data_IF_888372641188
#
_entry.id   IF_888372641188
#
_cell.length_a   1.000
_cell.length_b   1.000
_cell.length_c   1.000
_cell.angle_alpha   90.00
_cell.angle_beta   90.00
_cell.angle_gamma   90.00
#
_symmetry.space_group_name_H-M   'P 1'
#
loop_
_entity.id
_entity.type
_entity.pdbx_description
1 polymer ?
#
# COMPACT_ATOMS: atom_id res chain seq x y z
N UNK A 1 3.45 61.41 -20.15
CA UNK A 1 4.65 59.86 -20.02
C UNK A 1 3.27 58.94 -19.68
N UNK A 2 2.92 58.10 -20.29
CA UNK A 2 1.87 56.66 -19.35
C UNK A 2 2.56 55.42 -19.03
N UNK A 3 2.87 55.63 -17.98
CA UNK A 3 3.23 54.36 -17.48
C UNK A 3 2.70 52.89 -17.79
N UNK A 4 3.64 51.93 -17.99
CA UNK A 4 3.55 50.45 -18.67
C UNK A 4 3.07 49.75 -17.49
N UNK A 5 1.76 49.06 -17.67
CA UNK A 5 1.29 47.85 -16.61
C UNK A 5 2.55 47.03 -16.50
N UNK A 6 2.98 46.81 -15.28
CA UNK A 6 3.66 45.59 -14.77
C UNK A 6 3.33 44.46 -15.07
N UNK A 7 3.80 43.48 -15.81
CA UNK A 7 3.44 41.89 -15.80
C UNK A 7 3.62 41.06 -14.86
N UNK A 8 1.83 41.05 -14.40
CA UNK A 8 1.69 40.09 -13.40
C UNK A 8 1.99 38.75 -13.41
N UNK A 9 2.98 38.19 -12.55
CA UNK A 9 3.31 36.89 -13.23
C UNK A 9 2.02 35.75 -12.66
N UNK A 10 2.25 34.96 -14.19
CA UNK A 10 1.33 33.78 -14.37
C UNK A 10 1.48 33.17 -13.43
N UNK A 11 0.13 32.87 -12.56
CA UNK A 11 0.58 31.54 -11.60
C UNK A 11 1.12 30.78 -12.18
N UNK A 12 2.25 30.17 -11.77
CA UNK A 12 3.00 29.05 -11.42
C UNK A 12 1.89 27.51 -11.27
N UNK A 13 2.19 26.34 -12.87
CA UNK A 13 1.58 25.46 -12.84
C UNK A 13 1.73 25.03 -11.13
N UNK A 14 0.56 24.45 -10.43
CA UNK A 14 0.18 24.41 -9.34
C UNK A 14 0.98 22.28 -9.12
N UNK A 15 2.40 22.84 -8.42
CA UNK A 15 2.87 21.58 -8.54
C UNK A 15 2.02 20.15 -8.31
N UNK A 16 2.39 19.57 -9.41
CA UNK A 16 1.47 18.22 -9.26
C UNK A 16 1.76 17.73 -7.93
N UNK A 17 0.94 17.26 -6.93
CA UNK A 17 1.00 17.10 -5.09
C UNK A 17 0.74 14.99 -5.49
N UNK A 18 1.84 14.77 -4.55
CA UNK A 18 2.02 13.31 -4.84
C UNK A 18 0.91 13.16 -3.61
N UNK A 19 0.18 12.34 -3.37
CA UNK A 19 -0.73 11.62 -2.63
C UNK A 19 -0.35 10.55 -1.94
N UNK A 20 -0.05 10.24 -1.26
CA UNK A 20 -0.05 8.88 -0.02
C UNK A 20 -0.71 8.46 0.47
N UNK A 21 -1.88 7.24 0.70
CA UNK A 21 -2.80 6.65 1.70
C UNK A 21 -1.92 5.68 1.88
N UNK A 22 -1.60 5.61 3.51
CA UNK A 22 -1.15 4.71 4.48
C UNK A 22 -2.10 3.10 4.70
N UNK A 23 -1.36 2.12 3.97
CA UNK A 23 -2.20 1.05 4.45
C UNK A 23 -2.08 0.27 5.74
N UNK A 24 -1.09 0.84 6.27
CA UNK A 24 -0.78 -0.20 7.64
C UNK A 24 -2.06 -0.58 8.53
N UNK A 25 -2.90 0.22 9.08
CA UNK A 25 -3.85 -0.45 10.07
C UNK A 25 -5.25 -0.55 9.21
N UNK A 26 -6.25 -1.00 9.87
CA UNK A 26 -7.56 -1.50 9.72
C UNK A 26 -7.36 -2.75 8.84
N UNK A 27 -6.44 -3.77 8.84
CA UNK A 27 -7.00 -5.16 8.26
C UNK A 27 -7.35 -6.16 8.66
N UNK A 28 -8.13 -6.82 8.14
CA UNK A 28 -8.69 -8.24 8.84
C UNK A 28 -8.01 -9.62 8.19
N UNK A 29 -7.89 -10.59 9.42
CA UNK A 29 -7.14 -11.40 8.95
C UNK A 29 -8.26 -12.72 9.24
N UNK A 30 -8.07 -13.61 8.61
CA UNK A 30 -8.72 -14.94 8.85
C UNK A 30 -8.52 -15.90 7.94
N UNK A 31 -8.26 -17.31 8.47
CA UNK A 31 -8.40 -18.60 7.76
C UNK A 31 -8.91 -18.85 6.73
N UNK A 32 -8.55 -18.77 5.14
CA UNK A 32 -8.67 -18.61 3.83
C UNK A 32 -10.12 -19.76 3.81
N UNK A 33 -9.91 -20.70 4.28
CA UNK A 33 -10.42 -21.53 4.13
C UNK A 33 -11.37 -22.55 5.60
N UNK A 34 -11.93 -21.36 6.14
CA UNK A 34 -12.89 -21.19 7.35
C UNK A 34 -14.14 -19.72 7.47
N UNK A 35 -14.93 -20.21 7.47
CA UNK A 35 -16.20 -19.41 8.08
C UNK A 35 -15.87 -18.36 9.06
N UNK A 36 -14.91 -18.64 9.77
CA UNK A 36 -14.72 -17.80 11.41
C UNK A 36 -14.71 -16.56 11.06
N UNK A 37 -14.97 -15.61 12.08
CA UNK A 37 -14.92 -14.30 11.70
C UNK A 37 -13.62 -13.24 11.64
N UNK A 38 -13.16 -12.30 10.88
CA UNK A 38 -12.04 -12.28 11.03
C UNK A 38 -11.52 -10.85 11.71
N UNK A 39 -10.25 -11.23 12.05
CA UNK A 39 -9.23 -10.30 13.06
C UNK A 39 -9.13 -9.11 12.82
N UNK A 40 -9.50 -8.03 13.53
CA UNK A 40 -8.66 -6.70 13.31
C UNK A 40 -7.16 -7.11 13.58
N UNK A 41 -6.39 -6.80 12.66
CA UNK A 41 -5.03 -6.52 12.52
C UNK A 41 -4.52 -5.37 11.83
N UNK A 42 -2.94 -4.46 12.18
CA UNK A 42 -2.25 -3.76 11.76
C UNK A 42 -0.73 -4.43 10.96
N UNK A 43 -0.18 -3.48 10.61
CA UNK A 43 1.10 -3.45 9.81
C UNK A 43 2.08 -2.79 10.55
N UNK A 44 3.15 -3.31 11.14
CA UNK A 44 3.86 -4.05 10.84
C UNK A 44 3.10 -5.44 11.72
N UNK A 45 3.17 -6.78 11.12
CA UNK A 45 2.32 -7.80 11.79
C UNK A 45 2.91 -8.86 12.30
N UNK A 46 2.81 -9.16 13.47
CA UNK A 46 3.57 -10.11 14.06
C UNK A 46 2.64 -11.50 13.89
N UNK A 47 2.76 -12.81 13.17
CA UNK A 47 2.27 -13.56 13.18
C UNK A 47 2.19 -14.66 14.29
N UNK A 48 3.06 -14.60 14.87
CA UNK A 48 2.75 -15.19 16.20
C UNK A 48 1.65 -14.69 17.63
N UNK A 49 1.62 -13.10 17.40
CA UNK A 49 0.55 -12.87 18.35
C UNK A 49 -0.61 -12.43 17.62
N UNK A 50 -0.76 -13.48 16.44
CA UNK A 50 -2.66 -13.38 16.26
C UNK A 50 -3.11 -14.20 16.78
N UNK A 51 -4.44 -13.73 17.29
CA UNK A 51 -4.93 -14.60 18.45
C UNK A 51 -6.27 -16.18 17.58
N UNK A 52 -5.18 -16.38 16.45
CA UNK A 52 -6.11 -17.43 15.86
C UNK A 52 -7.23 -18.53 16.60
N UNK A 53 -8.41 -18.47 15.89
CA UNK A 53 -9.62 -19.15 16.33
C UNK A 53 -9.28 -20.55 16.91
N UNK A 54 -8.45 -21.69 16.47
CA UNK A 54 -8.00 -22.29 16.62
C UNK A 54 -6.74 -22.77 17.39
N UNK A 55 -6.38 -21.50 18.07
CA UNK A 55 -5.02 -21.28 19.00
C UNK A 55 -3.93 -21.69 18.23
N UNK A 56 -3.73 -21.86 16.69
CA UNK A 56 -2.50 -21.92 15.67
C UNK A 56 -2.93 -21.23 14.98
N UNK A 57 -1.46 -20.84 13.40
CA UNK A 57 -2.06 -20.07 12.48
C UNK A 57 -2.72 -21.09 11.61
N UNK A 58 -3.73 -20.68 10.67
CA UNK A 58 -4.00 -21.44 9.63
C UNK A 58 -3.20 -22.00 8.36
N UNK A 59 -3.34 -23.17 7.64
CA UNK A 59 -2.10 -23.31 6.64
C UNK A 59 -2.08 -21.82 5.44
N UNK A 60 -3.46 -21.47 5.69
CA UNK A 60 -3.16 -19.94 4.41
C UNK A 60 -4.16 -18.84 4.88
N UNK A 61 -3.52 -18.00 5.75
CA UNK A 61 -4.50 -16.72 5.97
C UNK A 61 -4.36 -16.03 5.02
N UNK A 62 -5.76 -15.25 4.50
CA UNK A 62 -6.70 -14.31 4.12
C UNK A 62 -6.11 -13.22 5.02
N UNK A 63 -5.44 -11.82 4.67
CA UNK A 63 -5.33 -10.48 4.89
C UNK A 63 -6.28 -9.82 3.97
N UNK A 64 -6.99 -8.83 4.53
CA UNK A 64 -7.77 -8.08 3.59
C UNK A 64 -8.18 -6.48 4.21
N UNK A 65 -7.65 -5.64 3.42
CA UNK A 65 -7.82 -3.95 3.70
C UNK A 65 -9.02 -3.47 2.49
N UNK A 66 -9.68 -2.62 3.32
CA UNK A 66 -10.42 -1.87 2.47
C UNK A 66 -10.20 -0.49 2.55
N UNK A 67 -9.93 0.25 1.40
CA UNK A 67 -9.59 1.83 1.23
C UNK A 67 -9.97 2.59 0.28
N UNK A 68 -10.79 3.58 0.46
CA UNK A 68 -11.12 4.63 -0.16
C UNK A 68 -10.03 4.86 -1.71
N UNK A 69 -10.46 5.22 -2.92
CA UNK A 69 -9.75 5.83 -3.87
C UNK A 69 -9.33 7.34 -3.20
N UNK A 70 -8.05 7.06 -3.48
CA UNK A 70 -7.31 8.83 -3.53
C UNK A 70 -8.15 9.91 -3.92
N UNK A 71 -8.32 11.29 -3.58
CA UNK A 71 -8.50 12.14 -4.52
C UNK A 71 -8.04 12.41 -5.87
N UNK A 72 -8.65 12.91 -6.84
CA UNK A 72 -8.24 12.65 -8.28
C UNK A 72 -7.06 13.68 -8.07
N UNK A 73 -5.83 13.29 -8.33
CA UNK A 73 -4.83 13.45 -8.35
C UNK A 73 -4.67 14.27 -10.28
N UNK A 74 -3.84 15.37 -10.36
CA UNK A 74 -3.86 16.18 -11.96
C UNK A 74 -2.86 15.50 -12.33
N UNK A 75 -1.90 14.64 -11.63
CA UNK A 75 -0.79 13.74 -12.45
C UNK A 75 -1.82 12.33 -13.24
N UNK A 76 -0.91 12.23 -15.05
CA UNK A 76 -1.14 11.31 -15.43
C UNK A 76 -0.49 9.72 -14.80
N UNK A 77 0.13 9.82 -13.64
CA UNK A 77 0.76 8.93 -13.35
C UNK A 77 0.03 7.51 -12.63
N UNK A 78 -0.22 6.50 -13.22
CA UNK A 78 -1.28 5.63 -12.54
C UNK A 78 -0.79 5.35 -10.98
N UNK A 79 -1.92 5.00 -10.59
CA UNK A 79 -1.68 4.98 -8.94
C UNK A 79 -0.56 3.38 -8.81
N UNK A 80 -0.41 3.35 -7.84
CA UNK A 80 0.92 1.84 -7.11
C UNK A 80 0.65 1.95 -5.43
N UNK A 81 0.42 0.71 -5.84
CA UNK A 81 0.19 -0.07 -4.06
C UNK A 81 1.38 -0.54 -3.91
N UNK A 82 2.10 -0.37 -2.93
CA UNK A 82 3.60 -0.55 -2.26
C UNK A 82 3.91 -1.34 -0.94
N UNK A 83 3.97 -2.11 -1.10
CA UNK A 83 4.07 -2.68 -0.07
C UNK A 83 5.72 -3.98 -0.21
N UNK A 84 6.38 -3.85 1.38
CA UNK A 84 7.23 -4.32 1.84
C UNK A 84 7.53 -5.62 2.55
N UNK A 85 8.17 -6.06 2.54
CA UNK A 85 8.61 -7.43 4.22
C UNK A 85 7.34 -8.73 3.54
N UNK A 86 6.53 -8.76 2.66
CA UNK A 86 5.60 -9.31 2.30
C UNK A 86 5.83 -11.15 2.44
N UNK A 87 6.95 -11.69 2.60
CA UNK A 87 7.72 -13.16 2.85
C UNK A 87 6.25 -14.18 3.08
N UNK A 88 6.37 -15.00 2.32
CA UNK A 88 4.92 -16.12 2.56
C UNK A 88 3.83 -15.66 1.34
N UNK A 89 3.81 -14.46 0.31
CA UNK A 89 2.45 -14.13 -0.45
C UNK A 89 2.48 -15.45 -1.03
N UNK A 90 0.84 -15.75 -0.99
CA UNK A 90 0.44 -16.70 -2.40
C UNK A 90 0.35 -15.79 -3.30
N UNK A 91 -0.91 -15.44 -3.37
CA UNK A 91 -1.41 -14.89 -4.09
C UNK A 91 -2.09 -12.91 -3.02
N UNK A 92 -2.32 -11.90 -4.29
CA UNK A 92 -2.99 -10.93 -4.33
C UNK A 92 -4.13 -10.91 -5.23
N UNK A 93 -4.98 -10.20 -4.65
CA UNK A 93 -6.30 -9.86 -5.49
C UNK A 93 -6.88 -8.25 -4.83
N UNK A 94 -7.52 -7.89 -5.73
CA UNK A 94 -8.41 -6.10 -5.81
C UNK A 94 -9.64 -6.33 -6.02
N UNK A 95 -10.22 -5.96 -5.43
CA UNK A 95 -12.33 -6.09 -5.12
C UNK A 95 -12.64 -6.94 -5.84
N UNK A 96 -12.04 -8.84 -5.35
CA UNK A 96 -12.53 -10.39 -5.53
C UNK A 96 -12.01 -10.62 -7.12
N UNK A 97 -11.54 -9.91 -8.00
CA UNK A 97 -10.02 -10.31 -8.94
C UNK A 97 -8.92 -10.63 -8.64
N UNK A 98 -8.28 -11.68 -8.79
CA UNK A 98 -6.71 -11.88 -8.94
C UNK A 98 -5.94 -10.72 -9.70
N UNK A 99 -4.76 -9.81 -9.16
CA UNK A 99 -4.28 -9.15 -9.22
C UNK A 99 -2.57 -9.31 -9.58
N UNK A 100 -1.93 -9.44 -10.98
CA UNK A 100 -0.33 -9.40 -10.78
C UNK A 100 0.08 -8.52 -9.87
N UNK A 101 1.64 -8.84 -9.19
CA UNK A 101 2.44 -8.14 -8.91
C UNK A 101 3.47 -8.41 -9.55
N UNK A 102 4.75 -7.59 -9.16
CA UNK A 102 6.24 -7.68 -9.20
C UNK A 102 6.76 -7.16 -8.09
N UNK A 103 8.05 -7.76 -8.11
CA UNK A 103 8.91 -7.44 -7.03
C UNK A 103 10.14 -6.04 -7.46
N UNK A 104 10.30 -5.20 -6.72
CA UNK A 104 11.01 -4.28 -7.48
C UNK A 104 12.26 -3.25 -6.17
N UNK A 105 13.41 -3.64 -5.75
CA UNK A 105 14.04 -2.91 -4.97
C UNK A 105 13.37 -3.55 -3.10
N UNK A 106 12.88 -4.89 -3.46
CA UNK A 106 12.35 -5.63 -1.87
C UNK A 106 11.12 -4.92 -2.05
N UNK A 107 10.27 -3.85 -3.06
CA UNK A 107 8.85 -3.99 -2.94
C UNK A 107 8.02 -5.49 -3.28
N UNK A 108 6.87 -5.41 -2.78
CA UNK A 108 5.96 -5.98 -3.78
C UNK A 108 5.30 -4.92 -4.09
N UNK A 109 4.88 -4.48 -5.95
CA UNK A 109 4.19 -3.27 -6.63
C UNK A 109 2.92 -3.97 -7.72
N UNK A 110 2.12 -3.37 -7.05
CA UNK A 110 0.70 -3.90 -7.55
C UNK A 110 0.47 -2.57 -8.26
N UNK A 111 0.22 -2.63 -9.61
CA UNK A 111 -0.56 -1.61 -10.58
C UNK A 111 -2.20 -1.53 -10.47
N UNK A 112 -2.71 -1.28 -9.89
CA UNK A 112 -4.31 -1.61 -9.78
C UNK A 112 -5.03 -1.19 -10.72
N UNK A 113 -4.55 -0.53 -11.78
CA UNK A 113 -4.84 0.02 -12.70
C UNK A 113 -6.24 1.52 -12.71
N UNK A 114 -7.24 0.80 -12.32
CA UNK A 114 -8.90 1.53 -12.34
C UNK A 114 -9.11 1.23 -10.61
N UNK A 115 -9.62 2.43 -10.03
CA UNK A 115 -9.64 2.35 -8.29
C UNK A 115 -11.27 2.35 -8.18
N UNK A 116 -12.02 1.91 -7.96
CA UNK A 116 -13.24 2.52 -7.42
C UNK A 116 -13.56 3.00 -6.54
N UNK A 117 -14.80 3.93 -5.66
CA UNK A 117 -14.79 4.97 -4.44
C UNK A 117 -14.57 4.10 -3.10
N UNK A 118 -14.66 2.61 -3.53
CA UNK A 118 -14.42 1.80 -2.37
C UNK A 118 -13.81 0.29 -3.13
N UNK A 119 -12.47 0.46 -2.82
CA UNK A 119 -11.84 -0.99 -2.70
C UNK A 119 -11.22 -1.97 -1.49
N UNK A 120 -10.76 -3.16 -1.49
CA UNK A 120 -10.43 -4.31 -0.98
C UNK A 120 -8.98 -4.87 -1.89
N UNK A 121 -8.14 -4.65 -1.03
CA UNK A 121 -6.76 -5.20 -1.45
C UNK A 121 -7.31 -6.95 -0.41
N UNK A 122 -6.42 -7.92 -0.91
CA UNK A 122 -6.51 -8.96 -0.43
C UNK A 122 -5.28 -9.36 -0.77
N UNK A 123 -4.96 -10.47 0.12
CA UNK A 123 -3.31 -11.24 0.18
C UNK A 123 -3.77 -12.63 0.77
N UNK A 124 -3.29 -13.46 0.28
CA UNK A 124 -2.86 -14.99 0.58
C UNK A 124 -1.36 -14.92 0.99
N UNK A 125 -1.30 -15.98 2.14
CA UNK A 125 -0.10 -15.74 3.08
C UNK A 125 -0.22 -17.19 3.55
N UNK A 126 1.14 -17.72 3.34
CA UNK A 126 1.44 -18.86 4.49
C UNK A 126 2.26 -18.45 5.39
N UNK A 127 1.18 -18.21 6.42
CA UNK A 127 1.53 -17.76 7.71
C UNK A 127 3.18 -18.26 8.71
N UNK A 128 3.51 -19.68 8.34
CA UNK A 128 4.09 -20.20 9.15
C UNK A 128 5.50 -19.94 7.94
N UNK A 129 5.53 -19.35 6.91
CA UNK A 129 6.71 -19.12 6.04
C UNK A 129 6.70 -17.25 6.20
N UNK A 130 5.97 -17.03 6.64
CA UNK A 130 5.79 -15.35 6.88
C UNK A 130 6.62 -14.90 8.26
N UNK A 131 6.47 -15.77 9.15
CA UNK A 131 6.50 -15.80 10.73
C UNK A 131 8.43 -16.12 10.68
N UNK A 132 8.69 -17.39 9.66
CA UNK A 132 10.41 -17.57 9.76
C UNK A 132 10.93 -16.50 8.90
N UNK A 133 10.66 -15.41 8.15
CA UNK A 133 11.06 -14.48 7.36
C UNK A 133 11.80 -13.40 8.56
N UNK A 134 13.04 -12.63 8.29
CA UNK A 134 13.70 -12.00 9.01
C UNK A 134 13.00 -10.18 8.42
N UNK A 135 12.52 -10.08 9.86
CA UNK A 135 12.07 -8.08 9.71
C UNK A 135 10.58 -8.33 9.52
N UNK A 136 10.42 -6.95 9.90
CA UNK A 136 8.87 -6.25 9.77
C UNK A 136 7.59 -6.52 8.49
N UNK A 137 6.77 -7.88 8.94
CA UNK A 137 6.06 -8.29 7.80
C UNK A 137 5.32 -6.76 7.58
N UNK A 138 4.87 -6.25 6.14
CA UNK A 138 4.24 -5.82 5.46
C UNK A 138 4.12 -4.14 6.04
N UNK A 139 5.84 -4.09 6.11
CA UNK A 139 6.11 -2.54 6.58
C UNK A 139 7.54 -1.86 5.60
N UNK A 140 7.46 -1.33 5.32
CA UNK A 140 6.06 -0.20 4.62
C UNK A 140 4.58 -0.68 4.06
N UNK A 141 3.53 0.08 3.51
CA UNK A 141 2.94 -0.38 3.46
C UNK A 141 2.48 0.87 2.75
N UNK A 142 1.75 1.26 1.76
CA UNK A 142 0.95 2.49 0.85
C UNK A 142 0.42 2.51 -0.14
N UNK A 143 -0.76 3.31 -0.88
CA UNK A 143 -0.77 3.51 -2.25
C UNK A 143 -0.45 4.75 -2.01
N UNK A 144 0.40 4.86 -3.45
CA UNK A 144 0.83 6.50 -4.25
C UNK A 144 0.11 6.70 -5.02
N UNK A 145 -0.66 7.81 -5.55
CA UNK A 145 -1.57 8.67 -6.39
C UNK A 145 -0.54 9.65 -6.84
N UNK A 146 0.33 9.67 -8.40
CA UNK A 146 0.51 10.85 -8.58
C UNK A 146 2.37 10.55 -9.07
N UNK A 147 2.77 11.71 -9.99
CA UNK A 147 4.35 11.77 -10.20
C UNK A 147 5.35 11.33 -8.83
N UNK A 148 6.02 10.48 -8.26
CA UNK A 148 7.43 10.57 -7.95
C UNK A 148 8.05 11.95 -8.62
N UNK A 149 8.68 12.99 -7.96
CA UNK A 149 9.69 14.18 -8.49
C UNK A 149 10.79 12.80 -8.52
N UNK A 150 11.28 12.47 -10.22
CA UNK A 150 12.65 12.09 -10.28
C UNK A 150 13.28 13.44 -9.69
N UNK A 151 13.45 13.47 -8.23
CA UNK A 151 14.68 13.44 -7.57
C UNK A 151 15.04 12.35 -7.40
N UNK A 152 16.57 12.50 -6.67
CA UNK A 152 17.48 10.92 -5.72
C UNK A 152 16.69 10.91 -4.69
N UNK A 153 16.65 10.02 -4.55
CA UNK A 153 15.89 9.23 -3.05
C UNK A 153 16.84 10.13 -1.51
N UNK A 154 15.92 11.17 -1.12
CA UNK A 154 16.71 12.52 -0.42
C UNK A 154 16.48 12.13 0.95
N UNK A 155 17.43 11.05 1.75
CA UNK A 155 17.73 11.17 2.94
C UNK A 155 17.31 12.38 3.51
N UNK A 156 16.57 12.35 4.82
CA UNK A 156 16.67 13.54 5.52
C UNK A 156 17.98 13.58 6.31
N UNK A 157 17.94 14.91 6.14
CA UNK A 157 19.56 15.44 6.31
C UNK A 157 20.24 15.12 7.13
N UNK A 158 21.46 14.78 7.09
CA UNK A 158 22.80 15.08 8.15
C UNK A 158 23.48 16.64 7.73
N UNK A 159 23.36 17.39 8.58
CA UNK A 159 24.66 18.52 8.84
C UNK A 159 25.48 17.63 9.63
N UNK A 160 26.32 18.06 9.33
CA UNK A 160 27.75 17.87 9.37
C UNK A 160 28.68 18.61 9.23
#
# INVERSE_FOLDING_TARGET
MPVAPDPRPKPSPKAASMHVINLKAAWEASDADSDAPPIRVALPLDWAAIPWPDGRPPARARLARRFGRPPRSESPAPPRILLRGLAGVIAMGLNGAPVAWREEDGWHVVEPGGLLPRNILAIEVDPTRAAQAPGAWGDPAFLECGRLRAGPLGLPGGRG
#
